data_IF_078490063668
#
_entry.id   IF_078490063668
#
_cell.length_a   1.000
_cell.length_b   1.000
_cell.length_c   1.000
_cell.angle_alpha   90.00
_cell.angle_beta   90.00
_cell.angle_gamma   90.00
#
_symmetry.space_group_name_H-M   'P 1'
#
loop_
_entity.id
_entity.type
_entity.pdbx_description
1 polymer ?
#
# COMPACT_ATOMS: atom_id res chain seq x y z
N UNK A 1 6.92 -23.08 -16.87
CA UNK A 1 7.11 -21.67 -16.52
C UNK A 1 5.52 -21.07 -17.71
N UNK A 2 5.11 -20.10 -17.00
CA UNK A 2 3.82 -19.45 -17.84
C UNK A 2 4.65 -18.65 -18.37
N UNK A 3 3.95 -17.36 -19.71
CA UNK A 3 4.08 -16.39 -19.96
C UNK A 3 4.68 -14.95 -19.47
N UNK A 4 4.10 -14.62 -18.49
CA UNK A 4 4.30 -13.34 -17.31
C UNK A 4 5.90 -13.80 -16.78
N UNK A 5 5.94 -15.12 -16.05
CA UNK A 5 7.38 -15.26 -15.71
C UNK A 5 8.32 -15.62 -16.37
N UNK A 6 8.47 -15.93 -17.87
CA UNK A 6 9.08 -15.81 -18.87
C UNK A 6 9.47 -14.26 -18.70
N UNK A 7 8.20 -13.29 -19.22
CA UNK A 7 9.27 -12.47 -19.26
C UNK A 7 9.52 -11.32 -18.37
N UNK A 8 9.02 -11.47 -17.11
CA UNK A 8 9.58 -11.18 -15.97
C UNK A 8 11.37 -11.63 -15.65
N UNK A 9 11.87 -12.84 -16.21
CA UNK A 9 13.19 -13.41 -16.77
C UNK A 9 13.96 -12.47 -17.37
N UNK A 10 13.56 -11.97 -18.40
CA UNK A 10 13.67 -11.69 -19.26
C UNK A 10 14.06 -10.03 -19.13
N UNK A 11 13.26 -9.73 -18.02
CA UNK A 11 13.63 -7.67 -17.31
C UNK A 11 14.69 -8.03 -16.16
N UNK A 12 14.53 -9.25 -15.57
CA UNK A 12 15.73 -9.50 -14.62
C UNK A 12 16.94 -9.72 -15.22
N UNK A 13 17.46 -10.26 -16.19
CA UNK A 13 18.43 -10.61 -17.29
C UNK A 13 18.61 -8.98 -17.86
N UNK A 14 18.23 -8.06 -18.40
CA UNK A 14 17.98 -6.90 -18.54
C UNK A 14 18.59 -6.04 -17.72
N UNK A 15 18.20 -5.95 -16.12
CA UNK A 15 18.76 -5.11 -15.55
C UNK A 15 19.59 -5.44 -14.53
N UNK A 16 20.01 -7.18 -14.76
CA UNK A 16 21.27 -7.57 -14.28
C UNK A 16 22.64 -6.70 -14.06
N UNK A 17 22.98 -5.45 -15.25
CA UNK A 17 24.20 -4.95 -15.06
C UNK A 17 23.66 -3.55 -15.45
N UNK A 18 22.61 -2.90 -14.94
CA UNK A 18 22.11 -1.52 -14.67
C UNK A 18 21.35 -1.12 -13.74
N UNK A 19 21.75 -0.50 -13.71
CA UNK A 19 21.27 0.34 -11.82
C UNK A 19 19.86 0.75 -12.34
N UNK A 20 19.15 -0.21 -11.65
CA UNK A 20 17.70 0.12 -11.81
C UNK A 20 17.42 1.30 -10.78
N UNK A 21 18.04 2.33 -9.85
CA UNK A 21 17.90 3.64 -9.90
C UNK A 21 18.05 4.53 -10.76
N UNK A 22 19.23 4.09 -11.93
CA UNK A 22 19.53 5.41 -12.94
C UNK A 22 18.82 5.16 -13.69
N UNK A 23 17.90 4.07 -14.26
CA UNK A 23 17.00 3.76 -15.13
C UNK A 23 15.46 3.93 -15.06
N UNK A 24 15.18 3.85 -13.55
CA UNK A 24 13.68 3.29 -13.29
C UNK A 24 13.53 4.71 -12.41
N UNK A 25 12.95 5.77 -12.73
CA UNK A 25 12.66 7.14 -12.38
C UNK A 25 11.75 6.98 -10.90
N UNK A 26 10.91 5.94 -10.77
CA UNK A 26 9.49 6.07 -10.09
C UNK A 26 10.53 5.20 -8.78
N UNK A 27 11.39 3.97 -8.85
CA UNK A 27 12.37 3.97 -8.06
C UNK A 27 13.44 4.67 -7.41
N UNK A 28 14.43 5.49 -8.18
CA UNK A 28 15.11 6.39 -7.64
C UNK A 28 14.32 7.53 -6.80
N UNK A 29 13.32 7.53 -7.54
CA UNK A 29 11.98 8.77 -6.65
C UNK A 29 11.90 8.32 -4.71
N UNK A 30 11.63 6.70 -4.89
CA UNK A 30 10.99 5.77 -3.61
C UNK A 30 12.15 5.04 -3.25
N UNK A 31 13.87 5.21 -3.26
CA UNK A 31 14.70 4.36 -3.15
C UNK A 31 14.96 4.39 -1.77
N UNK A 32 14.30 5.29 -0.86
CA UNK A 32 14.37 5.48 0.78
C UNK A 32 13.36 4.87 1.39
N UNK A 33 12.02 4.40 0.76
CA UNK A 33 11.29 3.84 1.26
C UNK A 33 11.60 2.37 0.93
N UNK A 34 12.31 1.59 -0.14
CA UNK A 34 12.99 0.33 -0.27
C UNK A 34 13.98 0.16 0.51
N UNK A 35 14.91 0.90 0.73
CA UNK A 35 16.05 0.82 1.96
C UNK A 35 15.12 1.08 3.57
N UNK A 36 14.42 0.99 3.53
CA UNK A 36 13.44 1.15 4.89
C UNK A 36 13.17 -0.25 5.36
N UNK A 37 12.99 -0.89 3.93
CA UNK A 37 11.99 -2.20 4.05
C UNK A 37 13.43 -3.33 3.86
N UNK A 38 14.47 -2.78 3.87
CA UNK A 38 15.97 -3.82 3.63
C UNK A 38 15.95 -4.74 2.56
N UNK A 39 15.37 -4.17 1.33
CA UNK A 39 15.08 -4.29 0.21
C UNK A 39 16.60 -3.26 -0.82
N UNK A 40 17.51 -4.16 -1.27
CA UNK A 40 18.76 -4.23 -2.21
C UNK A 40 18.51 -3.51 -3.43
N UNK A 41 18.98 -3.06 -4.76
CA UNK A 41 18.72 -2.72 -5.59
C UNK A 41 18.30 -4.09 -6.51
N UNK A 42 19.16 -5.21 -6.05
CA UNK A 42 18.94 -6.24 -7.15
C UNK A 42 17.34 -6.90 -6.49
N UNK A 43 16.81 -7.10 -4.89
CA UNK A 43 15.50 -7.27 -4.95
C UNK A 43 14.82 -6.18 -5.52
N UNK A 44 14.89 -4.91 -5.46
CA UNK A 44 13.75 -3.99 -5.89
C UNK A 44 13.97 -4.12 -7.75
N UNK A 45 15.55 -4.23 -8.54
CA UNK A 45 15.09 -5.28 -9.86
C UNK A 45 13.95 -6.21 -10.23
N UNK A 46 13.90 -7.18 -9.04
CA UNK A 46 13.11 -8.30 -9.31
C UNK A 46 11.59 -8.23 -9.41
N UNK A 47 11.60 -7.45 -8.37
CA UNK A 47 10.44 -6.89 -7.90
C UNK A 47 9.76 -5.81 -9.36
N UNK A 48 10.66 -5.06 -9.56
CA UNK A 48 10.09 -4.48 -10.72
C UNK A 48 9.74 -5.27 -12.21
N UNK A 49 11.07 -6.17 -12.26
CA UNK A 49 10.51 -7.94 -13.35
C UNK A 49 9.46 -8.30 -13.50
N UNK A 50 9.24 -8.66 -12.17
CA UNK A 50 7.90 -8.61 -12.34
C UNK A 50 6.72 -8.29 -12.05
N UNK A 51 6.61 -6.97 -11.58
CA UNK A 51 5.43 -5.79 -11.90
C UNK A 51 5.25 -5.79 -13.31
N UNK A 52 6.25 -5.30 -14.83
CA UNK A 52 5.95 -5.30 -15.68
C UNK A 52 5.87 -5.95 -16.14
N UNK A 53 5.80 -7.95 -16.06
CA UNK A 53 5.15 -8.73 -16.13
C UNK A 53 3.26 -8.87 -15.95
N UNK A 54 3.62 -8.74 -15.06
CA UNK A 54 2.24 -8.12 -14.49
C UNK A 54 1.24 -7.35 -15.32
N UNK A 55 1.54 -5.92 -15.46
CA UNK A 55 1.19 -5.22 -16.38
C UNK A 55 1.51 -5.43 -18.12
N UNK A 56 0.52 -6.38 -18.15
CA UNK A 56 0.09 -6.23 -19.76
C UNK A 56 0.05 -5.29 -20.83
N UNK A 57 -0.42 -4.24 -19.58
CA UNK A 57 -0.88 -2.98 -20.87
C UNK A 57 -0.17 -2.16 -21.08
N UNK A 58 0.85 -2.27 -20.15
CA UNK A 58 2.21 -1.20 -19.94
C UNK A 58 1.70 0.04 -19.76
N UNK A 59 0.60 0.15 -18.99
CA UNK A 59 0.39 1.38 -18.58
C UNK A 59 1.48 1.96 -16.96
N UNK A 60 2.36 1.40 -17.14
CA UNK A 60 3.42 1.55 -15.32
C UNK A 60 2.08 1.34 -14.48
N UNK A 61 1.07 0.89 -14.54
CA UNK A 61 -0.17 0.75 -13.29
C UNK A 61 -0.93 -0.40 -13.59
N UNK A 62 -0.99 -1.23 -12.41
CA UNK A 62 -1.57 -2.65 -12.52
C UNK A 62 -3.30 -2.56 -12.03
N UNK A 63 -3.90 -3.35 -13.27
CA UNK A 63 -5.79 -3.41 -12.77
C UNK A 63 -5.81 -4.52 -12.00
N UNK A 64 -6.53 -4.02 -11.15
CA UNK A 64 -7.30 -5.67 -10.35
C UNK A 64 -7.59 -7.02 -11.60
N UNK A 65 -7.79 -6.43 -12.62
CA UNK A 65 -8.25 -7.93 -13.65
C UNK A 65 -6.48 -8.38 -13.92
N UNK A 66 -5.13 -7.49 -13.89
CA UNK A 66 -4.06 -8.02 -14.26
C UNK A 66 -3.74 -8.55 -13.34
N UNK A 67 -3.89 -8.04 -11.68
CA UNK A 67 -3.32 -8.85 -11.02
C UNK A 67 -4.03 -10.42 -10.60
N UNK A 68 -5.42 -10.53 -10.66
CA UNK A 68 -6.35 -11.15 -10.60
C UNK A 68 -5.71 -12.46 -11.46
N UNK A 69 -5.34 -12.29 -12.63
CA UNK A 69 -4.98 -13.06 -14.01
C UNK A 69 -3.55 -13.59 -13.60
N UNK A 70 -2.38 -12.46 -13.24
CA UNK A 70 -1.08 -12.65 -12.57
C UNK A 70 -1.20 -13.90 -11.27
N UNK A 71 -2.00 -13.58 -10.28
CA UNK A 71 -2.46 -14.34 -8.92
C UNK A 71 -3.46 -16.10 -9.47
N UNK A 72 -3.80 -16.31 -10.56
CA UNK A 72 -4.37 -16.79 -11.03
C UNK A 72 -5.91 -17.29 -10.34
N UNK A 73 -6.20 -16.27 -9.29
CA UNK A 73 -7.78 -16.11 -9.02
C UNK A 73 -8.96 -16.13 -9.39
N UNK A 74 -10.28 -16.53 -9.30
CA UNK A 74 -11.28 -15.93 -10.26
C UNK A 74 -11.56 -14.55 -9.51
N UNK A 75 -12.05 -13.91 -10.72
CA UNK A 75 -13.04 -12.73 -10.94
C UNK A 75 -13.63 -12.37 -9.93
N UNK A 76 -14.66 -13.11 -9.10
CA UNK A 76 -15.71 -13.08 -8.20
C UNK A 76 -14.85 -13.83 -6.95
N UNK A 77 -13.97 -12.99 -6.22
CA UNK A 77 -13.37 -12.94 -5.06
C UNK A 77 -13.32 -11.32 -4.53
N UNK A 78 -14.03 -11.46 -3.54
CA UNK A 78 -14.53 -9.96 -2.69
C UNK A 78 -12.92 -10.28 -1.99
N UNK A 79 -12.56 -11.43 -1.52
CA UNK A 79 -11.11 -11.32 -0.65
C UNK A 79 -10.25 -10.07 -1.48
N UNK A 80 -10.19 -10.89 -3.02
CA UNK A 80 -8.85 -10.21 -3.48
C UNK A 80 -8.90 -8.69 -3.72
N UNK A 81 -10.85 -8.10 -3.88
CA UNK A 81 -10.72 -6.82 -4.29
C UNK A 81 -10.53 -6.05 -2.85
N UNK A 82 -10.94 -6.78 -1.72
CA UNK A 82 -10.77 -6.18 -0.34
C UNK A 82 -9.06 -5.96 -0.27
N UNK A 83 -8.22 -6.84 -0.43
CA UNK A 83 -6.69 -6.88 -0.70
C UNK A 83 -5.83 -5.76 -1.57
N UNK A 84 -6.96 -6.08 -2.65
CA UNK A 84 -6.60 -5.38 -3.19
C UNK A 84 -6.77 -3.53 -3.10
N UNK A 85 -7.95 -3.37 -2.78
CA UNK A 85 -8.07 -1.97 -1.98
C UNK A 85 -7.00 -1.49 -1.24
N UNK A 86 -6.53 -2.42 -0.16
CA UNK A 86 -5.51 -1.80 0.67
C UNK A 86 -4.05 -1.58 0.09
N UNK A 87 -3.90 -2.25 -1.56
CA UNK A 87 -2.70 -1.96 -2.03
C UNK A 87 -2.64 -0.41 -2.14
N UNK A 88 -3.94 -0.51 -2.74
CA UNK A 88 -4.09 1.33 -3.65
C UNK A 88 -4.12 2.60 -2.53
N UNK A 89 -2.80 3.08 -2.12
CA UNK A 89 -2.96 3.64 -1.27
C UNK A 89 -3.70 5.12 -1.44
N UNK A 90 -4.01 5.42 -2.71
CA UNK A 90 -4.34 6.83 -3.11
C UNK A 90 -5.68 6.78 -3.74
N UNK A 91 -6.38 5.51 -3.93
CA UNK A 91 -7.97 5.20 -4.09
C UNK A 91 -7.79 5.46 -5.50
N UNK A 92 -7.33 5.30 -6.63
CA UNK A 92 -7.03 5.63 -8.02
C UNK A 92 -7.70 4.63 -8.83
N UNK A 93 -7.65 3.31 -8.23
CA UNK A 93 -8.48 2.36 -8.77
C UNK A 93 -6.94 1.14 -9.59
N UNK A 94 -6.12 1.68 -9.06
CA UNK A 94 -5.05 0.78 -10.07
C UNK A 94 -3.77 1.01 -8.86
N UNK A 95 -2.57 0.20 -9.16
CA UNK A 95 -1.45 0.40 -7.92
C UNK A 95 -0.09 0.37 -8.90
N UNK A 96 0.43 1.59 -8.79
CA UNK A 96 1.58 1.92 -9.06
C UNK A 96 2.61 0.91 -8.80
N UNK A 97 4.22 1.17 -8.91
CA UNK A 97 5.44 0.39 -8.94
C UNK A 97 5.28 0.73 -7.37
N UNK A 98 5.26 1.91 -6.56
CA UNK A 98 5.63 2.10 -5.48
C UNK A 98 4.44 1.17 -4.58
N UNK A 99 3.48 1.20 -4.79
CA UNK A 99 2.72 0.87 -4.13
C UNK A 99 2.65 -0.67 -4.35
N UNK A 100 2.74 -1.39 -5.25
CA UNK A 100 2.92 -2.70 -5.47
C UNK A 100 4.06 -3.34 -4.85
N UNK A 101 5.63 -2.27 -4.49
CA UNK A 101 6.37 -2.98 -3.47
C UNK A 101 5.84 -2.85 -2.14
N UNK A 102 5.29 -1.45 -1.85
CA UNK A 102 5.34 -1.47 -0.13
C UNK A 102 4.18 -2.63 0.10
N UNK A 103 3.16 -2.65 -0.31
CA UNK A 103 1.78 -3.67 -0.31
C UNK A 103 2.37 -5.14 -0.49
N UNK A 104 2.74 -5.37 -1.06
CA UNK A 104 3.51 -6.66 -1.42
C UNK A 104 4.37 -7.28 -0.66
N UNK A 105 5.33 -6.07 -0.03
CA UNK A 105 6.45 -6.52 1.00
C UNK A 105 5.97 -6.62 2.51
N UNK A 106 4.19 -5.81 2.70
CA UNK A 106 3.84 -5.73 3.59
C UNK A 106 2.81 -7.09 4.07
N UNK A 107 2.31 -7.22 3.23
CA UNK A 107 1.58 -8.90 3.02
C UNK A 107 2.40 -10.15 3.15
N UNK A 108 3.32 -9.78 2.03
CA UNK A 108 4.06 -11.36 2.15
C UNK A 108 4.99 -11.35 2.84
N UNK A 109 5.60 -10.25 3.98
CA UNK A 109 6.28 -10.38 5.28
C UNK A 109 5.71 -10.53 6.57
N UNK A 110 4.32 -10.69 6.68
CA UNK A 110 3.92 -11.15 7.51
C UNK A 110 3.67 -12.82 8.25
N UNK A 111 4.45 -12.63 9.49
CA UNK A 111 4.27 -13.83 10.48
C UNK A 111 2.77 -14.10 10.50
N UNK A 112 2.86 -15.66 10.71
CA UNK A 112 1.32 -16.38 10.94
C UNK A 112 0.37 -15.00 11.48
N UNK A 113 1.25 -14.84 12.92
CA UNK A 113 0.29 -14.49 13.94
C UNK A 113 -0.42 -12.68 13.34
N UNK A 114 0.60 -12.37 12.80
CA UNK A 114 0.86 -10.62 12.19
C UNK A 114 -0.17 -11.38 10.85
N UNK A 115 -0.58 -11.83 10.21
CA UNK A 115 -1.14 -11.89 9.08
C UNK A 115 -2.55 -12.15 9.96
N UNK A 116 -3.18 -13.07 11.13
CA UNK A 116 -4.43 -13.44 11.53
C UNK A 116 -4.84 -11.94 11.78
N UNK A 117 -3.50 -10.81 12.54
CA UNK A 117 -4.37 -9.21 12.78
C UNK A 117 -4.45 -8.28 11.15
N UNK A 118 -3.59 -8.73 10.56
CA UNK A 118 -3.96 -8.05 9.07
C UNK A 118 -5.27 -8.62 8.54
N UNK A 119 -5.73 -9.67 9.06
CA UNK A 119 -6.87 -10.82 8.36
C UNK A 119 -8.16 -10.08 8.96
N UNK A 120 -7.88 -9.38 10.19
CA UNK A 120 -8.86 -8.74 11.27
C UNK A 120 -9.41 -7.38 10.72
N UNK A 121 -7.95 -6.64 10.47
CA UNK A 121 -8.25 -5.50 9.81
C UNK A 121 -9.16 -5.45 8.60
N UNK A 122 -8.69 -6.61 8.41
CA UNK A 122 -9.01 -6.63 6.58
C UNK A 122 -10.70 -7.13 6.53
N UNK A 123 -11.28 -7.03 7.75
CA UNK A 123 -12.76 -7.21 7.93
C UNK A 123 -13.56 -6.64 8.48
N UNK A 124 -12.86 -6.02 9.72
CA UNK A 124 -13.18 -4.45 10.39
C UNK A 124 -13.47 -3.47 9.19
N UNK A 125 -14.16 -3.43 8.43
CA UNK A 125 -14.47 -2.74 7.20
C UNK A 125 -14.46 -1.27 7.38
N UNK A 126 -15.76 -1.12 8.61
CA UNK A 126 -16.11 0.52 9.40
C UNK A 126 -15.13 0.75 9.95
N UNK A 127 -13.81 -0.08 10.03
CA UNK A 127 -12.81 0.60 10.65
C UNK A 127 -13.33 0.92 12.90
N UNK A 128 -14.22 0.41 12.84
CA UNK A 128 -14.87 0.25 14.25
C UNK A 128 -13.51 -0.16 15.37
N UNK A 129 -13.14 -1.33 15.09
CA UNK A 129 -11.88 -2.04 16.09
C UNK A 129 -12.44 -3.06 16.13
N UNK A 130 -13.75 -3.47 16.15
CA UNK A 130 -14.42 -4.96 16.46
C UNK A 130 -15.06 -5.31 15.02
N UNK A 131 -15.72 -6.65 15.00
CA UNK A 131 -15.87 -7.43 14.28
C UNK A 131 -17.51 -7.62 13.90
N UNK A 132 -18.32 -7.15 13.67
CA UNK A 132 -19.60 -7.04 13.60
C UNK A 132 -20.30 -8.88 13.41
N UNK A 133 -21.23 -8.72 13.23
CA UNK A 133 -22.08 -10.35 12.59
C UNK A 133 -22.31 -10.05 10.83
N UNK A 134 -22.76 -9.23 10.93
CA UNK A 134 -22.69 -8.94 9.18
C UNK A 134 -21.23 -8.92 8.44
N UNK A 135 -20.18 -8.71 9.20
CA UNK A 135 -18.70 -8.49 8.82
C UNK A 135 -18.15 -9.89 8.75
N UNK A 136 -18.62 -11.03 9.78
CA UNK A 136 -18.76 -12.17 10.03
C UNK A 136 -18.95 -12.99 8.63
N UNK A 137 -20.41 -12.80 8.61
CA UNK A 137 -21.48 -13.25 7.48
C UNK A 137 -20.75 -12.95 6.04
N UNK A 138 -20.39 -11.88 5.81
CA UNK A 138 -19.53 -11.91 4.44
C UNK A 138 -17.88 -12.18 4.55
N UNK A 139 -17.22 -12.70 5.81
CA UNK A 139 -15.94 -13.34 6.18
C UNK A 139 -16.61 -14.61 4.95
N UNK A 140 -17.80 -15.11 5.68
CA UNK A 140 -18.04 -16.56 5.46
C UNK A 140 -18.33 -16.68 4.07
N UNK A 141 -19.32 -15.44 3.19
CA UNK A 141 -19.61 -15.31 1.83
C UNK A 141 -18.09 -15.57 1.16
N UNK A 142 -16.69 -15.10 1.32
CA UNK A 142 -15.81 -15.28 0.49
C UNK A 142 -14.97 -16.45 0.44
N UNK A 143 -15.60 -17.48 1.76
CA UNK A 143 -15.30 -18.42 1.77
C UNK A 143 -15.58 -19.74 1.50
N UNK A 144 -17.15 -19.84 1.77
CA UNK A 144 -17.96 -20.95 1.05
C UNK A 144 -18.86 -20.37 -0.22
N UNK A 145 -18.86 -19.11 -0.97
CA UNK A 145 -19.10 -18.16 -1.33
C UNK A 145 -21.29 -17.99 -0.93
N UNK A 146 -22.23 -17.11 -2.16
CA UNK A 146 -23.14 -17.29 -1.93
C UNK A 146 -24.13 -17.78 -1.25
N UNK A 147 -23.85 -19.58 -1.12
CA UNK A 147 -24.77 -20.32 -0.39
C UNK A 147 -24.01 -20.73 0.73
N UNK A 148 -22.93 -19.88 1.57
CA UNK A 148 -22.77 -20.43 2.97
C UNK A 148 -23.39 -21.12 3.90
N UNK A 149 -24.70 -20.37 4.09
CA UNK A 149 -25.47 -21.13 5.00
C UNK A 149 -25.69 -22.76 4.84
N UNK A 150 -25.46 -23.28 3.46
CA UNK A 150 -25.88 -24.45 3.26
C UNK A 150 -24.34 -25.56 4.46
N UNK A 151 -23.06 -24.57 4.20
CA UNK A 151 -22.21 -24.96 4.72
C UNK A 151 -22.01 -25.37 6.19
N UNK A 152 -22.08 -26.61 6.46
CA UNK A 152 -21.78 -27.03 8.29
C UNK A 152 -20.93 -25.96 8.50
N UNK A 153 -19.61 -26.15 8.09
CA UNK A 153 -18.47 -25.82 8.44
C UNK A 153 -18.89 -23.89 9.37
N UNK A 154 -19.74 -23.44 8.16
CA UNK A 154 -19.83 -21.82 8.08
C UNK A 154 -21.22 -21.77 9.30
N UNK A 155 -22.21 -22.63 9.46
CA UNK A 155 -23.01 -22.45 10.73
C UNK A 155 -22.31 -23.18 11.65
N UNK A 156 -21.33 -23.46 12.28
CA UNK A 156 -20.51 -24.03 13.16
C UNK A 156 -19.87 -22.43 13.87
N UNK A 157 -19.26 -21.76 12.81
CA UNK A 157 -18.96 -20.47 13.21
C UNK A 157 -19.95 -19.43 13.13
N UNK A 158 -21.37 -19.66 13.08
CA UNK A 158 -21.89 -18.19 13.36
C UNK A 158 -22.65 -18.90 14.59
N UNK A 159 -23.04 -19.95 14.84
CA UNK A 159 -23.44 -20.76 16.11
C UNK A 159 -22.36 -20.40 17.46
N UNK A 160 -21.08 -19.96 16.78
CA UNK A 160 -19.63 -19.89 18.15
C UNK A 160 -19.89 -18.19 18.24
N UNK A 161 -20.54 -17.38 17.49
CA UNK A 161 -20.54 -15.89 17.55
C UNK A 161 -21.38 -15.46 18.28
N UNK A 162 -23.01 -16.15 18.15
CA UNK A 162 -24.34 -16.49 18.96
C UNK A 162 -24.11 -16.51 19.88
N UNK A 163 -22.98 -17.69 20.10
CA UNK A 163 -22.92 -18.16 22.10
C UNK A 163 -22.03 -16.95 22.31
N UNK A 164 -20.88 -16.58 21.66
CA UNK A 164 -20.11 -15.33 22.37
C UNK A 164 -20.77 -14.06 22.98
N UNK A 165 -22.22 -13.38 22.11
CA UNK A 165 -23.15 -12.54 22.32
C UNK A 165 -24.01 -12.96 23.56
N UNK A 166 -24.38 -13.96 24.14
CA UNK A 166 -24.95 -14.99 24.82
C UNK A 166 -24.54 -14.38 26.41
N UNK A 167 -22.98 -14.85 26.08
CA UNK A 167 -21.97 -14.73 27.60
C UNK A 167 -21.91 -13.32 27.66
N UNK A 168 -21.59 -12.21 27.14
CA UNK A 168 -21.41 -11.19 26.96
C UNK A 168 -22.60 -10.40 27.62
N UNK A 169 -24.21 -10.90 26.91
CA UNK A 169 -25.28 -10.56 27.57
C UNK A 169 -25.57 -8.92 27.10
N UNK A 170 -24.63 -8.71 25.66
CA UNK A 170 -24.94 -7.52 24.56
C UNK A 170 -25.82 -7.82 23.46
N UNK A 171 -26.39 -6.58 23.25
CA UNK A 171 -27.33 -6.74 22.03
C UNK A 171 -26.69 -6.73 20.70
N UNK A 172 -25.73 -6.65 20.42
CA UNK A 172 -24.85 -6.97 19.33
C UNK A 172 -23.68 -8.01 19.93
N UNK A 173 -22.65 -8.48 18.38
CA UNK A 173 -21.58 -9.32 19.62
C UNK A 173 -20.60 -8.31 18.34
N UNK A 174 -19.37 -7.89 19.73
CA UNK A 174 -18.48 -7.22 19.28
C UNK A 174 -17.47 -7.80 19.33
N UNK A 175 -16.70 -8.77 18.14
CA UNK A 175 -15.90 -9.38 18.12
C UNK A 175 -14.28 -8.27 18.11
N UNK A 176 -13.57 -8.35 19.21
CA UNK A 176 -12.50 -7.45 19.31
C UNK A 176 -11.38 -8.34 18.68
N UNK A 177 -10.29 -7.53 18.70
CA UNK A 177 -8.76 -8.40 18.17
C UNK A 177 -8.49 -9.52 18.93
N UNK A 178 -8.85 -9.28 20.25
CA UNK A 178 -8.31 -10.38 21.29
C UNK A 178 -9.41 -11.61 21.08
N UNK A 179 -10.45 -11.12 21.17
CA UNK A 179 -11.72 -12.40 20.53
C UNK A 179 -11.32 -13.20 19.64
N UNK A 180 -11.04 -12.54 18.32
CA UNK A 180 -10.85 -12.91 17.15
C UNK A 180 -9.29 -13.76 17.03
N UNK A 181 -8.52 -13.57 17.51
CA UNK A 181 -7.19 -14.56 17.71
C UNK A 181 -7.94 -15.59 18.73
N UNK A 182 -8.31 -15.62 19.39
CA UNK A 182 -8.91 -16.82 20.36
C UNK A 182 -9.98 -17.90 19.10
N UNK A 183 -11.24 -16.97 18.81
CA UNK A 183 -11.70 -17.43 18.41
C UNK A 183 -11.63 -18.23 16.46
N UNK A 184 -10.12 -17.69 15.70
CA UNK A 184 -9.60 -18.49 14.90
C UNK A 184 -8.50 -19.57 15.05
N UNK A 185 -8.31 -19.75 16.75
CA UNK A 185 -7.68 -20.95 17.11
C UNK A 185 -8.59 -22.04 16.88
N UNK A 186 -9.69 -21.90 16.86
CA UNK A 186 -10.88 -22.96 16.78
C UNK A 186 -11.21 -23.20 15.42
N UNK A 187 -11.51 -22.15 14.69
CA UNK A 187 -12.16 -21.49 13.35
C UNK A 187 -10.86 -21.13 12.02
N UNK A 188 -9.99 -22.38 12.06
CA UNK A 188 -8.71 -22.18 11.37
C UNK A 188 -9.18 -21.58 9.81
N UNK A 189 -10.28 -22.53 9.37
CA UNK A 189 -10.67 -22.12 7.78
C UNK A 189 -10.92 -20.49 7.71
N UNK A 190 -11.52 -19.54 8.58
CA UNK A 190 -11.63 -18.31 8.61
C UNK A 190 -10.28 -17.75 7.95
N UNK A 191 -9.17 -17.53 8.24
CA UNK A 191 -7.70 -17.25 7.66
C UNK A 191 -7.00 -17.96 6.57
N UNK A 192 -7.91 -19.02 5.99
CA UNK A 192 -7.54 -19.49 4.97
C UNK A 192 -7.24 -19.09 3.52
N UNK A 193 -8.50 -18.25 3.37
CA UNK A 193 -8.31 -16.99 1.74
C UNK A 193 -6.67 -16.38 1.99
N UNK A 194 -6.72 -15.04 3.65
CA UNK A 194 -5.59 -14.81 3.53
C UNK A 194 -4.09 -15.83 4.05
N UNK A 195 -4.08 -17.07 4.14
CA UNK A 195 -3.19 -17.70 3.69
C UNK A 195 -2.83 -18.45 2.64
N UNK A 196 -3.89 -18.34 2.10
CA UNK A 196 -3.77 -18.74 0.44
C UNK A 196 -3.17 -18.33 -0.55
N UNK A 197 -3.94 -16.69 -0.19
CA UNK A 197 -3.20 -15.79 -1.23
C UNK A 197 -2.13 -15.47 -0.60
N UNK A 198 -1.71 -15.03 0.56
CA UNK A 198 0.00 -15.16 0.82
C UNK A 198 0.75 -15.98 0.31
N UNK A 199 0.58 -17.16 0.06
CA UNK A 199 1.54 -18.15 -0.36
C UNK A 199 1.40 -17.89 -1.73
N UNK A 200 0.32 -17.89 -2.18
CA UNK A 200 0.65 -17.62 -3.83
C UNK A 200 1.14 -16.54 -4.53
N UNK A 201 1.33 -15.58 -3.07
CA UNK A 201 1.66 -14.50 -3.75
C UNK A 201 3.58 -14.34 -3.76
N UNK A 202 3.71 -15.52 -2.48
CA UNK A 202 5.19 -15.52 -2.07
C UNK A 202 5.55 -16.79 -2.82
N UNK A 203 5.00 -17.29 -4.07
CA UNK A 203 5.32 -18.52 -4.60
C UNK A 203 5.86 -17.44 -6.33
N UNK A 204 5.12 -16.67 -6.53
CA UNK A 204 4.68 -16.68 -7.83
C UNK A 204 6.17 -14.77 -7.66
N UNK A 205 6.21 -13.82 -6.74
CA UNK A 205 6.79 -12.85 -6.62
C UNK A 205 7.74 -13.35 -5.79
N UNK A 206 8.85 -13.32 -6.43
CA UNK A 206 10.68 -12.76 -5.93
C UNK A 206 10.97 -14.84 -5.18
N UNK A 207 9.86 -15.44 -4.86
CA UNK A 207 9.97 -16.82 -4.40
C UNK A 207 9.57 -16.68 -2.93
N UNK A 208 9.08 -17.81 -2.27
CA UNK A 208 9.37 -18.45 -1.15
C UNK A 208 10.34 -18.20 -0.13
N UNK A 209 11.52 -18.40 -0.53
CA UNK A 209 12.75 -17.86 0.40
C UNK A 209 13.38 -16.54 0.66
N UNK A 210 12.67 -15.45 -0.45
CA UNK A 210 13.05 -14.44 -0.10
C UNK A 210 12.34 -14.23 0.60
N UNK A 211 10.47 -14.53 0.60
CA UNK A 211 10.08 -13.68 1.77
C UNK A 211 10.41 -14.47 3.21
N UNK A 212 10.47 -15.46 3.19
CA UNK A 212 10.90 -16.04 4.87
C UNK A 212 12.16 -15.01 5.00
N UNK A 213 13.10 -14.32 4.46
CA UNK A 213 13.90 -13.30 4.45
C UNK A 213 13.42 -12.39 4.98
N UNK A 214 12.39 -11.69 4.47
CA UNK A 214 12.02 -10.16 4.81
C UNK A 214 11.35 -10.87 5.84
N UNK A 215 10.61 -11.14 6.10
CA UNK A 215 9.34 -11.51 7.10
C UNK A 215 10.85 -12.08 8.97
N UNK A 216 12.09 -12.63 7.94
CA UNK A 216 12.77 -12.24 9.84
C UNK A 216 13.40 -10.76 10.14
N UNK A 217 13.51 -9.89 8.58
CA UNK A 217 14.14 -8.64 9.14
C UNK A 217 12.96 -7.93 9.58
N UNK A 218 11.91 -8.26 9.29
CA UNK A 218 10.39 -7.22 9.96
C UNK A 218 10.62 -7.85 11.24
N UNK A 219 10.68 -8.82 11.87
CA UNK A 219 10.85 -9.45 13.28
C UNK A 219 11.91 -8.59 13.83
N UNK A 220 12.86 -8.74 13.21
CA UNK A 220 14.17 -7.48 14.14
C UNK A 220 14.19 -6.28 14.18
N UNK A 221 13.42 -5.51 12.61
CA UNK A 221 12.83 -3.95 12.78
C UNK A 221 12.06 -3.83 14.14
N UNK A 222 10.70 -5.14 14.32
CA UNK A 222 10.22 -5.01 15.30
C UNK A 222 10.63 -5.52 16.97
N UNK A 223 11.83 -5.61 16.81
CA UNK A 223 12.37 -6.28 18.01
C UNK A 223 11.61 -7.42 18.71
N UNK A 224 10.86 -8.47 17.60
CA UNK A 224 10.07 -9.19 18.00
C UNK A 224 8.33 -8.79 18.73
N UNK A 225 8.18 -7.49 18.21
CA UNK A 225 6.51 -7.27 18.13
C UNK A 225 6.68 -6.76 16.90
N UNK A 226 5.11 -6.95 16.94
CA UNK A 226 4.31 -6.44 15.66
C UNK A 226 4.44 -4.89 15.12
N UNK A 227 4.87 -4.87 14.12
CA UNK A 227 5.12 -3.29 13.71
C UNK A 227 4.69 -3.33 12.26
N UNK A 228 3.84 -2.00 11.84
CA UNK A 228 2.98 -1.88 10.60
C UNK A 228 4.29 -1.26 10.10
N UNK A 229 3.57 -1.59 8.54
CA UNK A 229 4.94 -1.27 7.35
C UNK A 229 4.69 0.48 7.71
N UNK A 230 4.02 1.26 8.00
CA UNK A 230 3.80 2.86 7.89
C UNK A 230 4.71 2.60 9.25
N UNK A 231 4.67 2.30 10.38
CA UNK A 231 5.63 2.55 11.13
C UNK A 231 7.32 2.37 11.17
N UNK A 232 7.49 1.16 10.06
CA UNK A 232 8.56 1.11 9.49
C UNK A 232 8.90 2.09 8.15
N UNK A 233 8.47 2.67 7.68
CA UNK A 233 8.60 3.72 6.70
C UNK A 233 8.81 5.27 7.41
N UNK A 234 8.34 5.23 8.49
CA UNK A 234 8.15 6.69 8.92
C UNK A 234 9.28 6.93 9.77
N UNK A 235 9.92 5.59 10.72
CA UNK A 235 11.00 5.36 11.76
C UNK A 235 12.57 6.02 10.93
N UNK A 236 12.38 6.11 9.41
CA UNK A 236 13.26 6.30 9.15
C UNK A 236 13.35 8.13 8.32
N UNK A 237 12.21 8.52 8.43
CA UNK A 237 11.77 9.95 8.52
C UNK A 237 12.25 10.58 9.32
N UNK A 238 11.98 9.87 10.83
CA UNK A 238 12.11 10.54 12.30
C UNK A 238 14.16 10.10 12.41
N UNK A 239 14.44 9.26 12.21
CA UNK A 239 16.07 9.21 12.21
C UNK A 239 16.41 10.66 11.47
N UNK A 240 16.42 10.35 10.23
CA UNK A 240 16.81 11.25 9.47
C UNK A 240 16.65 13.28 10.26
N UNK A 241 15.41 13.55 10.76
CA UNK A 241 15.39 14.65 11.66
C UNK A 241 16.13 14.54 12.93
N UNK A 242 16.14 13.47 13.77
CA UNK A 242 17.65 13.65 14.86
C UNK A 242 18.82 13.51 14.43
N UNK A 243 18.99 13.09 13.07
CA UNK A 243 20.15 13.48 12.78
C UNK A 243 21.04 14.95 12.26
N UNK A 244 19.71 15.02 11.36
CA UNK A 244 19.73 16.82 11.61
C UNK A 244 19.68 17.76 12.70
N UNK A 245 18.89 17.80 14.04
CA UNK A 245 18.65 18.44 14.87
C UNK A 245 20.09 17.94 15.80
N UNK A 246 21.04 16.77 16.11
CA UNK A 246 21.78 16.43 16.35
C UNK A 246 23.31 17.37 15.94
N UNK A 247 23.32 17.59 14.75
CA UNK A 247 24.41 18.08 13.82
C UNK A 247 24.29 19.71 14.14
N UNK A 248 23.07 20.13 14.64
CA UNK A 248 22.95 21.39 14.77
C UNK A 248 23.20 21.69 16.54
N UNK A 249 23.66 20.91 17.36
CA UNK A 249 23.29 21.10 18.34
C UNK A 249 24.64 20.79 19.31
N UNK A 250 25.97 20.79 18.11
CA UNK A 250 27.35 20.36 18.54
C UNK A 250 27.56 21.74 17.54
N UNK A 251 27.69 22.99 18.68
CA UNK A 251 28.65 23.82 18.63
C UNK A 251 28.59 24.92 19.81
N UNK A 252 28.69 24.68 20.90
CA UNK A 252 28.87 25.96 21.85
C UNK A 252 29.89 25.84 22.28
N UNK A 253 30.85 27.23 21.74
CA UNK A 253 32.00 27.40 21.73
C UNK A 253 32.48 28.77 21.37
N UNK A 254 32.51 30.17 22.46
CA UNK A 254 32.68 31.26 22.46
C UNK A 254 32.97 31.64 21.24
N UNK A 255 32.36 33.28 21.04
CA UNK A 255 33.39 34.09 20.47
C UNK A 255 33.48 34.00 18.68
N UNK A 256 31.84 35.25 18.22
CA UNK A 256 32.03 36.41 17.55
C UNK A 256 32.18 36.14 15.92
N UNK A 257 30.65 36.49 15.49
CA UNK A 257 30.50 36.44 14.02
C UNK A 257 29.89 34.65 13.24
N UNK A 258 28.35 34.88 12.91
CA UNK A 258 27.96 33.95 12.53
C UNK A 258 27.81 34.35 10.85
N UNK A 259 28.54 33.40 10.04
CA UNK A 259 27.83 33.05 9.25
C UNK A 259 27.81 31.91 8.60
N UNK A 260 26.49 32.08 8.62
CA UNK A 260 25.40 30.91 8.60
C UNK A 260 26.05 29.86 7.35
N UNK A 261 26.79 29.26 7.20
CA UNK A 261 27.24 28.14 6.04
C UNK A 261 26.46 26.65 5.83
N UNK A 262 24.91 26.93 5.27
CA UNK A 262 24.59 25.59 4.76
C UNK A 262 25.12 24.77 4.30
N UNK A 263 25.37 23.25 4.87
CA UNK A 263 25.46 22.57 4.17
C UNK A 263 25.03 22.08 2.62
N UNK A 264 25.35 21.97 2.00
CA UNK A 264 25.17 22.05 0.29
C UNK A 264 24.24 20.39 0.04
N UNK A 265 24.32 19.52 1.37
CA UNK A 265 23.00 18.89 0.66
C UNK A 265 21.88 19.31 1.44
N UNK A 266 21.59 20.49 2.03
CA UNK A 266 20.17 21.19 2.08
C UNK A 266 19.35 21.82 1.14
N UNK A 267 20.54 22.17 0.18
CA UNK A 267 19.74 23.04 -0.95
C UNK A 267 19.45 22.12 -1.96
N UNK A 268 19.15 20.92 -2.23
CA UNK A 268 19.10 20.12 -3.26
C UNK A 268 17.73 19.64 -3.09
N UNK A 269 16.81 19.46 -2.06
CA UNK A 269 15.80 19.30 -1.72
C UNK A 269 14.88 20.56 -1.82
N UNK A 270 15.03 21.82 -1.29
CA UNK A 270 13.94 23.03 -1.53
C UNK A 270 13.75 23.95 -2.71
N UNK A 271 14.13 23.83 -3.64
CA UNK A 271 13.98 24.73 -4.80
C UNK A 271 12.80 23.79 -5.89
N UNK A 272 11.48 22.75 -5.35
CA UNK A 272 10.67 22.54 -5.83
C UNK A 272 9.48 22.36 -4.80
N UNK A 273 9.06 23.63 -4.82
CA UNK A 273 7.57 23.46 -4.79
C UNK A 273 7.32 25.11 -3.76
N UNK A 274 7.93 26.01 -3.96
CA UNK A 274 7.45 27.04 -3.74
C UNK A 274 7.16 28.05 -4.68
N UNK A 275 7.61 27.84 -5.87
CA UNK A 275 7.45 28.89 -7.08
C UNK A 275 6.03 28.12 -7.89
N UNK A 276 5.88 27.11 -7.59
CA UNK A 276 4.15 26.59 -8.10
C UNK A 276 3.00 27.19 -7.20
N UNK A 277 3.04 27.19 -5.69
CA UNK A 277 2.29 27.58 -5.22
C UNK A 277 2.00 29.37 -5.25
N UNK A 278 2.80 29.99 -5.71
CA UNK A 278 2.66 31.55 -6.24
C UNK A 278 1.81 32.21 -7.20
N UNK A 279 2.00 30.80 -7.94
CA UNK A 279 1.32 31.26 -9.54
C UNK A 279 -0.29 31.27 -9.43
N UNK A 280 -1.17 30.02 -8.24
CA UNK A 280 -2.13 29.38 -8.00
C UNK A 280 -3.28 30.48 -7.12
N UNK A 281 -2.36 31.82 -6.25
CA UNK A 281 -2.83 32.15 -5.20
C UNK A 281 -3.15 34.26 -5.89
N UNK A 282 -3.28 34.15 -7.36
CA UNK A 282 -3.22 35.52 -8.05
C UNK A 282 -4.44 35.16 -8.94
N UNK A 283 -5.15 34.56 -8.90
CA UNK A 283 -6.16 34.53 -9.74
C UNK A 283 -7.64 34.49 -9.69
N UNK A 284 -7.95 34.79 -7.92
CA UNK A 284 -9.14 34.85 -7.09
C UNK A 284 -9.48 36.32 -6.51
N UNK A 285 -10.06 37.54 -6.72
CA UNK A 285 -10.62 38.44 -6.13
C UNK A 285 -9.47 39.51 -6.28
N UNK A 286 -10.12 40.95 -6.78
CA UNK A 286 -11.42 40.80 -7.66
C UNK A 286 -11.52 42.33 -7.96
N UNK A 287 -12.73 42.89 -8.54
CA UNK A 287 -13.57 43.74 -8.95
C UNK A 287 -13.16 44.60 -10.46
N UNK A 288 -14.21 44.88 -11.36
CA UNK A 288 -14.01 45.82 -12.33
C UNK A 288 -14.74 46.77 -11.85
N UNK A 289 -14.26 48.27 -12.94
CA UNK A 289 -14.95 49.14 -13.49
C UNK A 289 -14.49 49.33 -14.71
N UNK A 290 -15.60 50.04 -15.95
CA UNK A 290 -15.63 50.04 -16.80
C UNK A 290 -14.86 50.71 -18.14
N UNK A 291 -14.78 50.01 -19.31
CA UNK A 291 -14.39 51.63 -20.03
C UNK A 291 -14.97 51.13 -21.26
N UNK A 292 -15.83 51.58 -22.54
CA UNK A 292 -16.59 51.48 -23.42
C UNK A 292 -15.49 51.34 -24.62
N UNK A 293 -15.02 50.97 -25.79
CA UNK A 293 -15.49 51.41 -26.92
C UNK A 293 -14.42 51.75 -27.65
N UNK A 294 -14.13 51.02 -28.72
CA UNK A 294 -13.64 51.77 -30.07
C UNK A 294 -14.24 51.05 -31.61
N UNK A 295 -14.93 49.45 -31.64
CA UNK A 295 -15.26 49.29 -32.30
C UNK A 295 -16.75 48.07 -32.35
N UNK A 296 -18.05 48.90 -31.64
CA UNK A 296 -18.72 49.70 -32.46
C UNK A 296 -18.74 49.97 -34.05
N UNK A 297 -17.76 49.62 -34.58
CA UNK A 297 -17.60 49.14 -35.95
C UNK A 297 -17.33 48.40 -36.14
N UNK A 298 -18.78 47.79 -37.17
CA UNK A 298 -19.11 46.71 -38.33
C UNK A 298 -19.58 45.13 -38.04
N UNK A 299 -21.05 45.67 -37.46
CA UNK A 299 -21.93 44.67 -38.37
C UNK A 299 -21.76 43.02 -38.72
N UNK A 300 -22.74 42.20 -37.63
CA UNK A 300 -23.82 41.36 -37.88
C UNK A 300 -24.76 41.16 -39.47
N UNK A 301 -24.27 39.77 -39.70
CA UNK A 301 -25.41 38.94 -39.68
C UNK A 301 -25.83 38.95 -41.79
N UNK A 302 -26.63 37.87 -41.96
CA UNK A 302 -26.44 36.17 -42.37
C UNK A 302 -26.27 35.51 -43.35
N UNK A 303 -26.56 33.92 -43.58
CA UNK A 303 -26.52 33.73 -44.72
C UNK A 303 -26.78 32.20 -44.58
N UNK A 304 -28.30 31.54 -44.71
CA UNK A 304 -28.81 30.45 -45.00
C UNK A 304 -27.85 29.65 -46.10
N UNK A 305 -27.88 28.33 -46.03
CA UNK A 305 -28.27 26.91 -46.12
C UNK A 305 -28.40 26.04 -45.30
#
# INVERSE_FOLDING_TARGET
>A
MGPALCKAAAVEDALHNISVYEEIAIARENRKSFEALHLDEHDVAKLFAVFTSIDTTGTSELTLNEFLKFANLPLENSFVERVFAIMDDDENGTIDFREFVVSVWNYCSLSQASLSMFAFDLYDRDGSGEIDTCEVEEMLQDIYGAEWKAHQPARRVMNSVERLRLEEGEEEVCITPATFSSFTKHHTELLRPAFRMQRILQEKICGVDFWKKCSSERQEIGNGKYITVNHILQAQKKAMNHLIHQDMVVKGGSDGKQEVMVPAAAAILETGTHEQRRQQDHLQQGNGKEELTKEQLIAKVPGSE
#
